data_IF_931978272056
#
_entry.id   IF_931978272056
#
_cell.length_a   1.000
_cell.length_b   1.000
_cell.length_c   1.000
_cell.angle_alpha   90.00
_cell.angle_beta   90.00
_cell.angle_gamma   90.00
#
_symmetry.space_group_name_H-M   'P 1'
#
loop_
_entity.id
_entity.type
_entity.pdbx_description
1 polymer ?
#
# COMPACT_ATOMS: atom_id res chain seq x y z
N UNK A 1 -1.43 -21.79 -42.96
CA UNK A 1 -0.28 -21.12 -44.03
C UNK A 1 -0.54 -19.63 -43.78
N UNK A 2 0.00 -18.70 -42.89
CA UNK A 2 0.40 -17.40 -43.01
C UNK A 2 0.69 -16.43 -41.69
N UNK A 3 1.97 -16.11 -41.84
CA UNK A 3 3.09 -15.99 -40.60
C UNK A 3 3.19 -14.79 -40.42
N UNK A 4 2.90 -14.17 -39.06
CA UNK A 4 2.61 -13.05 -38.70
C UNK A 4 3.83 -12.74 -37.57
N UNK A 5 4.75 -11.74 -39.05
CA UNK A 5 5.84 -11.15 -38.86
C UNK A 5 5.93 -10.12 -37.24
N UNK A 6 6.33 -10.91 -36.29
CA UNK A 6 6.91 -9.88 -35.15
C UNK A 6 7.85 -8.78 -35.82
N UNK A 7 7.85 -7.72 -35.10
CA UNK A 7 7.96 -6.54 -36.06
C UNK A 7 9.34 -6.00 -34.66
N UNK A 8 10.29 -6.30 -34.62
CA UNK A 8 11.46 -5.70 -33.81
C UNK A 8 11.49 -4.36 -33.28
N UNK A 9 10.82 -3.61 -32.55
CA UNK A 9 11.21 -2.43 -32.13
C UNK A 9 12.62 -2.08 -31.76
N UNK A 10 13.82 -1.82 -32.30
CA UNK A 10 15.38 -1.73 -31.87
C UNK A 10 15.09 -0.28 -31.34
N UNK A 11 14.71 -0.07 -30.42
CA UNK A 11 15.15 1.20 -28.96
C UNK A 11 16.50 1.80 -29.86
N UNK A 12 16.84 2.47 -29.89
CA UNK A 12 18.49 3.33 -30.55
C UNK A 12 18.59 4.25 -28.78
N UNK A 13 19.71 3.60 -28.32
CA UNK A 13 19.90 4.40 -27.64
C UNK A 13 20.62 5.65 -28.00
N UNK A 14 20.17 7.00 -28.42
CA UNK A 14 21.30 7.82 -28.16
C UNK A 14 21.70 8.28 -27.25
N UNK A 15 23.39 7.90 -26.83
CA UNK A 15 24.53 8.14 -26.06
C UNK A 15 24.58 9.47 -26.64
N UNK A 16 24.17 10.56 -25.84
CA UNK A 16 24.16 12.16 -25.72
C UNK A 16 25.43 12.52 -24.74
N UNK A 17 26.87 12.44 -25.47
CA UNK A 17 27.96 12.70 -24.54
C UNK A 17 27.81 14.17 -24.19
N UNK A 18 26.83 14.97 -23.20
CA UNK A 18 27.08 15.62 -22.39
C UNK A 18 27.47 15.38 -21.00
N UNK A 19 28.21 16.09 -20.09
CA UNK A 19 29.05 16.01 -19.54
C UNK A 19 28.19 15.91 -18.25
N UNK A 20 28.00 15.14 -17.82
CA UNK A 20 27.13 14.62 -16.65
C UNK A 20 27.27 15.47 -15.24
N UNK A 21 27.04 16.37 -14.87
CA UNK A 21 27.34 17.59 -14.08
C UNK A 21 26.93 16.58 -12.44
N UNK A 22 28.22 17.21 -11.99
CA UNK A 22 27.51 16.72 -10.57
C UNK A 22 26.22 16.49 -9.68
N UNK A 23 25.39 17.43 -9.87
CA UNK A 23 24.32 17.28 -9.43
C UNK A 23 23.55 16.00 -9.66
N UNK A 24 23.68 15.11 -10.95
CA UNK A 24 22.65 14.46 -11.69
C UNK A 24 23.21 12.99 -10.31
N UNK A 25 24.23 13.34 -10.54
CA UNK A 25 25.14 12.30 -9.45
C UNK A 25 24.69 11.91 -8.08
N UNK A 26 24.42 13.16 -7.38
CA UNK A 26 23.66 13.14 -6.14
C UNK A 26 22.14 12.82 -6.20
N UNK A 27 20.94 12.82 -7.61
CA UNK A 27 20.15 12.52 -7.76
C UNK A 27 19.77 11.12 -8.08
N UNK A 28 20.95 10.83 -8.51
CA UNK A 28 21.32 9.08 -8.58
C UNK A 28 21.44 7.90 -7.47
N UNK A 29 22.33 8.67 -6.53
CA UNK A 29 22.58 8.07 -5.20
C UNK A 29 21.36 8.50 -4.44
N UNK A 30 20.43 9.50 -3.97
CA UNK A 30 19.57 9.35 -3.52
C UNK A 30 18.58 9.05 -4.21
N UNK A 31 18.37 8.52 -5.08
CA UNK A 31 17.25 7.37 -6.14
C UNK A 31 17.33 6.04 -5.74
N UNK A 32 18.76 5.46 -5.77
CA UNK A 32 19.35 4.48 -5.73
C UNK A 32 19.18 4.02 -3.74
N UNK A 33 19.00 5.10 -3.08
CA UNK A 33 19.25 4.86 -1.00
C UNK A 33 17.71 4.87 -1.27
N UNK A 34 16.64 5.19 -2.07
CA UNK A 34 15.18 5.57 -1.96
C UNK A 34 14.75 3.75 -2.52
N UNK A 35 15.22 2.98 -3.33
CA UNK A 35 15.24 1.55 -3.55
C UNK A 35 15.45 0.90 -2.63
N UNK A 36 16.80 1.01 -1.53
CA UNK A 36 16.85 0.17 -0.84
C UNK A 36 15.98 0.27 0.86
N UNK A 37 15.86 -0.83 1.07
CA UNK A 37 14.95 -0.81 1.97
C UNK A 37 16.08 -0.94 3.48
N UNK A 38 16.07 0.68 4.10
CA UNK A 38 17.31 0.68 5.13
C UNK A 38 17.36 -0.10 6.12
N UNK A 39 18.42 -0.10 6.59
CA UNK A 39 18.58 -0.76 7.80
C UNK A 39 17.96 0.18 9.20
N UNK A 40 16.73 -0.36 9.25
CA UNK A 40 16.51 0.57 10.71
C UNK A 40 17.11 0.23 11.66
N UNK A 41 17.44 -0.80 12.14
CA UNK A 41 17.99 -1.44 13.39
C UNK A 41 19.72 -0.72 13.30
N UNK A 42 20.03 -0.22 12.81
CA UNK A 42 21.11 0.49 12.89
C UNK A 42 20.97 2.21 13.29
N UNK A 43 19.76 2.30 13.14
CA UNK A 43 19.43 3.72 13.32
C UNK A 43 19.25 3.56 14.72
N UNK A 44 20.69 4.20 15.79
CA UNK A 44 19.63 3.77 17.67
C UNK A 44 19.13 4.55 17.91
N UNK A 45 19.19 6.48 17.49
CA UNK A 45 18.10 7.18 17.92
C UNK A 45 16.49 6.94 17.47
N UNK A 46 15.49 7.07 18.27
CA UNK A 46 14.53 6.49 17.94
C UNK A 46 13.58 7.82 17.23
N UNK A 47 14.14 8.73 17.70
CA UNK A 47 13.32 9.87 16.74
C UNK A 47 13.42 9.92 15.05
N UNK A 48 15.24 9.72 14.95
CA UNK A 48 15.90 9.58 13.26
C UNK A 48 15.34 8.16 12.94
N UNK A 49 15.19 7.35 13.76
CA UNK A 49 14.71 5.85 13.10
C UNK A 49 13.09 6.35 12.49
N UNK A 50 12.26 6.87 12.90
CA UNK A 50 11.13 7.12 12.97
C UNK A 50 10.84 7.93 11.59
N UNK A 51 11.52 9.16 11.81
CA UNK A 51 11.75 10.09 10.57
C UNK A 51 12.21 9.04 9.01
N UNK A 52 13.31 8.39 9.59
CA UNK A 52 13.43 7.76 8.10
C UNK A 52 12.68 6.68 7.43
N UNK A 53 11.83 6.29 8.25
CA UNK A 53 10.52 5.03 8.22
C UNK A 53 9.42 5.71 7.39
N UNK A 54 9.54 7.06 7.68
CA UNK A 54 7.95 7.65 6.48
C UNK A 54 8.76 7.97 6.00
N UNK A 55 10.09 8.90 5.73
CA UNK A 55 10.69 9.58 4.55
C UNK A 55 10.81 7.85 2.98
N UNK A 56 10.94 6.76 4.08
CA UNK A 56 11.19 5.82 3.08
C UNK A 56 9.53 5.26 2.63
N UNK A 57 8.67 5.31 3.45
CA UNK A 57 7.35 4.58 2.77
C UNK A 57 6.17 5.57 2.70
N UNK A 58 6.70 6.95 2.67
CA UNK A 58 5.54 8.04 2.51
C UNK A 58 5.09 8.11 0.83
N UNK A 59 6.90 8.34 0.47
CA UNK A 59 6.72 8.87 -1.15
C UNK A 59 5.70 7.69 -1.92
N UNK A 60 6.02 6.39 -1.61
CA UNK A 60 5.30 5.21 -2.30
C UNK A 60 3.95 5.22 -2.08
N UNK A 61 3.39 5.23 -0.65
CA UNK A 61 1.98 5.79 0.03
C UNK A 61 1.30 6.58 -0.97
N UNK A 62 1.88 7.55 -1.55
CA UNK A 62 1.06 8.76 -1.50
C UNK A 62 1.35 8.41 -3.31
N UNK A 63 1.71 7.93 -4.20
CA UNK A 63 1.87 7.01 -5.47
C UNK A 63 0.82 6.04 -5.55
N UNK A 64 1.29 5.43 -4.57
CA UNK A 64 -0.64 4.40 -4.69
C UNK A 64 -1.67 4.99 -4.66
N UNK A 65 -1.89 5.61 -3.43
CA UNK A 65 -3.09 6.52 -3.38
C UNK A 65 -3.53 7.47 -4.41
N UNK A 66 -2.31 8.21 -5.05
CA UNK A 66 -2.66 9.01 -7.01
C UNK A 66 -3.40 7.93 -7.59
N UNK A 67 -2.59 6.71 -7.86
CA UNK A 67 -3.08 5.70 -8.85
C UNK A 67 -5.06 5.23 -8.42
N UNK A 68 -5.29 5.58 -7.43
CA UNK A 68 -6.63 4.90 -6.97
C UNK A 68 -7.61 6.35 -7.16
N UNK A 69 -6.34 7.34 -7.15
CA UNK A 69 -7.27 8.26 -7.38
C UNK A 69 -7.51 8.88 -9.00
N UNK A 70 -6.30 8.07 -9.79
CA UNK A 70 -6.56 8.51 -11.62
C UNK A 70 -7.62 6.87 -11.94
N UNK A 71 -7.95 6.14 -11.13
CA UNK A 71 -8.96 5.03 -11.41
C UNK A 71 -10.30 5.47 -10.99
N UNK A 72 -10.30 6.25 -10.06
CA UNK A 72 -11.57 6.56 -9.36
C UNK A 72 -12.46 7.75 -10.46
N UNK A 73 -11.47 8.42 -10.68
CA UNK A 73 -11.75 9.55 -12.05
C UNK A 73 -12.15 8.98 -13.00
N UNK A 74 -11.20 7.70 -13.69
CA UNK A 74 -11.52 6.83 -14.98
C UNK A 74 -13.01 6.37 -14.93
N UNK A 75 -13.23 5.61 -13.35
CA UNK A 75 -14.86 5.23 -13.38
C UNK A 75 -15.57 5.90 -13.54
N UNK A 76 -15.50 7.39 -13.17
CA UNK A 76 -16.48 8.48 -12.82
C UNK A 76 -17.00 9.01 -14.10
N UNK A 77 -15.69 9.35 -14.80
CA UNK A 77 -15.63 9.83 -16.14
C UNK A 77 -16.32 8.69 -17.30
N UNK A 78 -16.57 7.94 -16.93
CA UNK A 78 -16.78 6.32 -18.07
C UNK A 78 -15.59 6.23 -19.44
N UNK A 79 -14.75 6.70 -18.72
CA UNK A 79 -13.15 6.37 -19.41
C UNK A 79 -13.30 5.19 -19.67
N UNK A 80 -13.45 3.94 -18.89
CA UNK A 80 -12.95 2.47 -18.74
C UNK A 80 -14.18 1.41 -19.83
N UNK A 81 -13.37 1.03 -20.95
CA UNK A 81 -14.07 0.24 -21.34
C UNK A 81 -15.34 -1.10 -20.71
N UNK A 82 -16.06 -2.04 -21.13
CA UNK A 82 -16.98 -2.64 -20.63
C UNK A 82 -16.23 -4.11 -19.62
N UNK A 83 -14.99 -4.41 -20.89
CA UNK A 83 -13.97 -5.51 -20.61
C UNK A 83 -13.10 -4.94 -19.18
N UNK A 84 -12.92 -3.62 -19.11
CA UNK A 84 -11.96 -3.28 -18.07
C UNK A 84 -12.84 -3.15 -16.98
N UNK A 85 -14.14 -2.94 -17.25
CA UNK A 85 -15.14 -2.55 -15.33
C UNK A 85 -14.73 -4.15 -15.01
N UNK A 86 -15.63 -4.74 -16.10
CA UNK A 86 -15.43 -6.72 -15.75
C UNK A 86 -14.22 -6.92 -15.20
N UNK A 87 -12.93 -6.75 -15.48
CA UNK A 87 -11.70 -7.24 -15.18
C UNK A 87 -11.34 -6.35 -13.62
N UNK A 88 -12.20 -5.05 -13.56
CA UNK A 88 -11.65 -4.35 -12.25
C UNK A 88 -12.70 -5.12 -11.12
N UNK A 89 -14.57 -5.21 -11.33
CA UNK A 89 -15.33 -6.21 -10.68
C UNK A 89 -14.39 -7.47 -10.11
N UNK A 90 -13.99 -8.15 -10.85
CA UNK A 90 -13.26 -9.66 -10.91
C UNK A 90 -12.16 -9.36 -9.81
N UNK A 91 -11.54 -8.47 -10.06
CA UNK A 91 -10.24 -8.19 -9.37
C UNK A 91 -10.48 -7.98 -7.70
N UNK A 92 -11.42 -6.84 -7.67
CA UNK A 92 -11.87 -6.59 -6.35
C UNK A 92 -12.96 -7.37 -5.95
N UNK A 93 -13.24 -8.72 -6.16
CA UNK A 93 -14.11 -9.81 -5.61
C UNK A 93 -15.56 -9.49 -5.74
N UNK A 94 -15.85 -8.28 -6.59
CA UNK A 94 -17.15 -7.77 -6.69
C UNK A 94 -17.86 -8.66 -7.87
N UNK A 95 -19.46 -8.79 -7.74
CA UNK A 95 -20.20 -9.05 -8.25
C UNK A 95 -20.34 -8.35 -9.81
N UNK A 96 -20.85 -9.20 -10.97
CA UNK A 96 -20.51 -8.85 -11.99
C UNK A 96 -21.74 -7.51 -12.28
N UNK A 97 -22.78 -7.64 -12.22
CA UNK A 97 -23.98 -6.42 -11.68
C UNK A 97 -23.12 -5.45 -11.07
N UNK A 98 -22.39 -5.49 -10.06
CA UNK A 98 -22.18 -4.17 -9.11
C UNK A 98 -22.14 -2.91 -10.23
N UNK A 99 -22.98 -2.03 -9.62
CA UNK A 99 -22.61 -0.54 -10.35
C UNK A 99 -21.28 -0.25 -9.75
N UNK A 100 -21.41 1.29 -10.76
CA UNK A 100 -19.87 1.89 -10.71
C UNK A 100 -20.10 2.84 -9.45
N UNK A 101 -21.16 3.10 -9.15
CA UNK A 101 -21.12 3.94 -7.88
C UNK A 101 -20.88 3.07 -7.03
N UNK A 102 -21.05 1.57 -6.66
CA UNK A 102 -20.60 0.39 -5.56
C UNK A 102 -19.64 0.24 -5.85
N UNK A 103 -18.71 0.20 -6.87
CA UNK A 103 -16.92 0.03 -7.49
C UNK A 103 -16.71 1.13 -6.74
N UNK A 104 -17.13 2.29 -6.89
CA UNK A 104 -16.51 3.35 -6.06
C UNK A 104 -16.52 3.51 -4.73
N UNK A 105 -17.56 2.99 -4.57
CA UNK A 105 -17.50 2.75 -2.55
C UNK A 105 -16.52 1.80 -2.06
N UNK A 106 -16.35 1.11 -3.14
CA UNK A 106 -14.90 -0.30 -2.41
C UNK A 106 -13.57 0.17 -3.27
N UNK A 107 -13.22 0.61 -4.47
CA UNK A 107 -12.15 1.35 -4.61
C UNK A 107 -11.64 2.99 -4.35
N UNK A 108 -11.18 2.60 -3.12
CA UNK A 108 -10.54 4.49 -2.78
C UNK A 108 -9.46 4.40 -1.72
N UNK A 109 -8.70 5.38 -1.87
CA UNK A 109 -7.88 5.72 -0.82
C UNK A 109 -7.76 5.44 0.51
N UNK A 110 -6.44 5.09 1.49
CA UNK A 110 -6.29 4.45 2.35
C UNK A 110 -5.75 6.00 2.90
N UNK A 111 -6.19 6.78 4.08
CA UNK A 111 -5.45 7.83 4.83
C UNK A 111 -3.64 7.32 4.78
N UNK A 112 -2.65 8.29 4.47
CA UNK A 112 -1.34 8.34 4.67
C UNK A 112 -0.79 7.55 6.13
N UNK A 113 -1.55 8.49 6.50
CA UNK A 113 -1.53 8.28 8.52
C UNK A 113 -2.03 6.92 8.87
N UNK A 114 -2.91 6.54 8.22
CA UNK A 114 -3.27 5.16 9.04
C UNK A 114 -2.56 4.03 8.41
N UNK A 115 -2.49 3.97 7.15
CA UNK A 115 -0.83 3.18 6.37
C UNK A 115 0.53 3.14 6.93
N UNK A 116 0.87 4.43 7.53
CA UNK A 116 2.31 4.46 8.28
C UNK A 116 2.21 4.04 9.64
N UNK A 117 0.62 4.08 10.20
CA UNK A 117 0.83 3.62 11.54
C UNK A 117 0.79 2.23 12.12
N UNK A 118 -0.45 1.63 10.64
CA UNK A 118 0.12 0.06 10.91
C UNK A 118 0.99 -0.44 10.18
N UNK A 119 2.19 0.17 9.50
CA UNK A 119 3.01 -0.33 8.74
C UNK A 119 4.30 -0.13 10.44
N UNK A 120 4.11 0.92 10.79
CA UNK A 120 5.01 1.06 12.00
C UNK A 120 4.93 -0.33 13.23
N UNK A 121 3.53 -0.28 13.54
CA UNK A 121 3.37 -1.26 14.35
C UNK A 121 3.78 -2.61 13.70
N UNK A 122 3.21 -3.05 12.75
CA UNK A 122 3.18 -4.68 12.46
C UNK A 122 5.04 -4.60 11.95
N UNK A 123 5.32 -3.85 11.37
CA UNK A 123 6.89 -3.94 11.50
C UNK A 123 7.76 -3.87 12.38
N UNK A 124 6.88 -3.33 13.53
CA UNK A 124 8.23 -2.97 14.78
C UNK A 124 9.11 -1.55 14.20
N UNK A 125 8.62 -0.65 13.62
CA UNK A 125 9.64 0.26 12.60
C UNK A 125 10.47 -0.20 11.52
N UNK A 126 9.86 -1.02 10.85
CA UNK A 126 10.67 -1.31 9.65
C UNK A 126 11.78 -2.51 10.12
N UNK A 127 11.89 -3.03 11.44
CA UNK A 127 12.54 -3.94 12.43
C UNK A 127 12.62 -5.15 11.77
N UNK A 128 11.31 -5.84 11.76
CA UNK A 128 10.89 -7.01 11.56
C UNK A 128 11.21 -7.98 10.45
N UNK A 129 11.56 -9.05 10.63
CA UNK A 129 12.10 -9.81 9.71
C UNK A 129 11.82 -9.85 7.95
N UNK A 130 10.48 -9.55 8.38
CA UNK A 130 9.14 -9.48 6.82
C UNK A 130 9.48 -8.10 6.39
N UNK A 131 9.65 -7.17 6.79
CA UNK A 131 9.62 -5.81 6.87
C UNK A 131 11.11 -5.77 5.90
N UNK A 132 12.42 -6.34 6.37
CA UNK A 132 13.52 -6.31 5.96
C UNK A 132 13.79 -6.44 4.80
N UNK A 133 13.60 -7.93 4.26
CA UNK A 133 14.28 -9.21 3.67
C UNK A 133 13.09 -9.40 2.52
N UNK A 134 11.90 -9.04 2.84
CA UNK A 134 10.71 -9.22 1.97
C UNK A 134 9.72 -8.42 1.63
N UNK A 135 9.72 -7.29 2.25
CA UNK A 135 9.36 -5.95 1.92
C UNK A 135 7.65 -5.73 2.32
N UNK A 136 7.46 -6.52 3.58
CA UNK A 136 6.15 -7.16 3.92
C UNK A 136 6.50 -6.45 5.11
N UNK A 137 5.73 -4.88 5.36
CA UNK A 137 5.65 -4.00 6.27
C UNK A 137 4.01 -4.24 6.99
N UNK A 138 3.51 -5.03 6.84
CA UNK A 138 2.30 -4.71 7.42
C UNK A 138 1.79 -6.65 7.78
N UNK A 139 2.55 -7.50 7.96
CA UNK A 139 2.72 -8.75 8.11
C UNK A 139 1.58 -9.34 7.66
N UNK A 140 1.38 -9.36 6.16
CA UNK A 140 0.18 -9.76 5.21
C UNK A 140 0.69 -11.34 5.01
N UNK A 141 -1.00 -12.42 5.35
CA UNK A 141 -0.87 -13.50 5.00
C UNK A 141 -1.00 -14.07 3.73
N UNK A 142 -0.83 -15.14 3.03
CA UNK A 142 -1.32 -15.89 2.13
C UNK A 142 -1.19 -17.11 2.87
N UNK A 143 -2.38 -18.45 1.93
CA UNK A 143 -2.72 -19.32 2.85
C UNK A 143 -2.72 -20.18 1.35
N UNK A 144 -1.93 -20.09 0.00
CA UNK A 144 -1.33 -21.27 -0.53
C UNK A 144 -0.01 -21.48 -0.17
N UNK A 145 0.28 -23.17 -0.06
CA UNK A 145 1.65 -23.23 0.01
C UNK A 145 2.72 -23.20 -0.70
N UNK A 146 3.86 -22.40 -0.06
CA UNK A 146 5.02 -21.68 -1.15
C UNK A 146 4.75 -20.06 -1.68
N UNK A 147 3.75 -19.51 -1.43
CA UNK A 147 3.52 -18.44 -1.40
C UNK A 147 4.26 -17.10 -0.78
N UNK A 148 4.91 -17.78 0.21
CA UNK A 148 5.85 -16.65 1.00
C UNK A 148 6.73 -17.78 2.20
N UNK A 149 6.87 -16.97 3.38
CA UNK A 149 7.70 -17.37 4.26
C UNK A 149 7.18 -17.98 4.87
N UNK A 150 7.57 -19.45 5.86
CA UNK A 150 6.98 -20.09 7.09
C UNK A 150 7.39 -19.02 8.33
N UNK A 151 6.43 -18.47 8.82
CA UNK A 151 7.04 -17.66 10.56
C UNK A 151 7.51 -19.42 11.19
N UNK A 152 9.04 -18.77 11.93
CA UNK A 152 9.66 -19.34 12.38
C UNK A 152 8.77 -19.69 14.05
N UNK A 153 7.73 -19.32 14.24
CA UNK A 153 6.64 -19.58 15.49
C UNK A 153 5.36 -20.09 15.33
N UNK A 154 5.38 -20.12 13.61
CA UNK A 154 3.75 -20.98 13.10
C UNK A 154 3.51 -21.72 14.22
N UNK A 155 2.18 -21.79 15.11
CA UNK A 155 1.35 -23.26 15.35
C UNK A 155 1.88 -24.37 14.52
N UNK A 156 1.78 -25.38 14.90
CA UNK A 156 1.45 -27.01 14.00
C UNK A 156 0.01 -26.96 13.29
N UNK A 157 -0.94 -26.22 13.57
CA UNK A 157 -2.07 -26.34 12.84
C UNK A 157 -2.52 -25.28 11.74
N UNK A 158 -1.26 -24.56 11.79
CA UNK A 158 -1.68 -23.15 11.16
C UNK A 158 -0.84 -23.79 9.44
N UNK A 159 -1.27 -22.93 8.61
CA UNK A 159 -1.10 -22.86 7.26
C UNK A 159 -0.65 -22.19 6.68
N UNK A 160 -0.97 -20.86 6.95
CA UNK A 160 -0.65 -19.29 6.81
C UNK A 160 1.19 -19.08 6.51
N UNK A 161 1.88 -18.72 5.76
CA UNK A 161 2.80 -18.10 5.49
C UNK A 161 2.64 -16.61 5.21
N UNK A 162 3.64 -16.09 5.57
CA UNK A 162 4.00 -14.64 5.46
C UNK A 162 4.57 -13.95 3.75
N UNK A 163 3.65 -12.69 3.60
CA UNK A 163 3.99 -13.15 1.99
C UNK A 163 5.32 -12.08 1.70
N UNK A 164 5.93 -12.74 0.79
CA UNK A 164 7.28 -11.87 -0.05
C UNK A 164 6.71 -11.13 -1.03
N UNK A 165 7.16 -10.13 -1.16
CA UNK A 165 6.92 -8.48 -2.00
C UNK A 165 8.19 -8.46 -2.54
N UNK A 166 8.26 -8.61 -3.45
CA UNK A 166 9.41 -7.65 -4.69
C UNK A 166 9.95 -6.96 -4.43
N UNK A 167 9.06 -5.85 -4.35
CA UNK A 167 9.49 -4.08 -3.45
C UNK A 167 8.56 -3.83 -2.40
N UNK A 168 8.96 -2.34 -2.40
CA UNK A 168 7.99 -1.95 -1.38
C UNK A 168 6.73 -1.18 -1.87
N UNK A 169 6.73 -1.33 -3.23
CA UNK A 169 5.35 -0.55 -4.25
C UNK A 169 4.55 -1.84 -4.34
N UNK A 170 4.75 -3.28 -4.14
CA UNK A 170 4.30 -4.22 -4.31
C UNK A 170 3.55 -4.52 -2.89
N UNK A 171 4.23 -4.21 -1.79
CA UNK A 171 3.71 -4.53 -0.68
C UNK A 171 2.80 -3.45 -0.27
N UNK A 172 2.94 -2.16 -0.01
CA UNK A 172 1.47 -1.19 -0.59
C UNK A 172 0.48 -1.57 -1.47
N UNK A 173 0.46 -1.87 -2.80
CA UNK A 173 -0.43 -2.46 -3.58
C UNK A 173 -1.12 -3.35 -2.83
N UNK A 174 -0.72 -4.51 -2.62
CA UNK A 174 -1.30 -5.52 -1.64
C UNK A 174 -2.22 -5.08 -0.64
N UNK A 175 -1.07 -4.32 0.25
CA UNK A 175 -2.07 -3.66 1.45
C UNK A 175 -3.67 -2.95 1.10
N UNK A 176 -3.42 -1.83 -0.12
CA UNK A 176 -4.67 -0.89 -0.10
C UNK A 176 -5.63 -2.14 -0.95
N UNK A 177 -4.80 -2.63 -1.76
CA UNK A 177 -5.82 -4.05 -2.73
C UNK A 177 -6.96 -5.05 -0.90
N UNK A 178 -5.90 -5.29 -0.15
CA UNK A 178 -6.74 -5.81 1.21
C UNK A 178 -7.61 -4.97 1.53
N UNK A 179 -7.18 -3.98 1.90
CA UNK A 179 -8.37 -2.96 2.91
C UNK A 179 -9.85 -2.87 1.96
N UNK A 180 -9.30 -2.34 0.21
CA UNK A 180 -10.42 -2.35 -0.42
C UNK A 180 -11.70 -3.62 -0.68
N UNK A 181 -10.54 -4.68 -0.46
CA UNK A 181 -11.00 -6.27 -1.30
C UNK A 181 -11.65 -6.92 0.17
N UNK A 182 -11.13 -7.27 1.27
CA UNK A 182 -11.27 -8.27 2.05
C UNK A 182 -12.71 -7.84 2.79
N UNK A 183 -13.23 -8.59 3.21
CA UNK A 183 -14.43 -8.41 4.17
C UNK A 183 -14.24 -8.07 5.45
N UNK A 184 -13.06 -8.66 6.40
CA UNK A 184 -12.53 -7.56 7.32
C UNK A 184 -12.72 -6.90 7.56
N UNK A 185 -12.46 -5.97 6.47
CA UNK A 185 -12.53 -4.31 6.35
C UNK A 185 -13.81 -3.73 5.71
N UNK A 186 -14.65 -4.51 6.22
CA UNK A 186 -16.11 -3.63 5.82
C UNK A 186 -16.70 -2.74 6.62
N UNK A 187 -16.12 -2.50 7.44
CA UNK A 187 -16.55 -1.17 8.57
C UNK A 187 -15.86 -0.46 7.99
N UNK A 188 -14.59 -0.08 7.65
CA UNK A 188 -13.76 0.78 7.70
C UNK A 188 -14.24 1.39 6.42
N UNK A 189 -14.93 0.52 5.10
CA UNK A 189 -15.12 0.85 4.27
C UNK A 189 -16.37 1.38 3.87
N UNK A 190 -17.29 1.08 4.89
CA UNK A 190 -18.73 1.82 5.34
C UNK A 190 -18.73 3.38 5.78
N UNK A 191 -17.40 3.53 6.94
CA UNK A 191 -16.87 4.65 7.64
C UNK A 191 -16.61 5.62 6.43
N UNK A 192 -15.30 5.22 6.03
CA UNK A 192 -15.50 5.75 4.68
C UNK A 192 -15.95 6.15 3.34
N UNK A 193 -17.21 5.40 3.11
CA UNK A 193 -18.33 5.51 2.43
C UNK A 193 -18.73 6.82 3.04
N UNK A 194 -19.36 6.92 4.22
CA UNK A 194 -20.05 7.66 4.95
C UNK A 194 -19.44 9.07 4.96
N UNK A 195 -18.60 9.51 5.23
CA UNK A 195 -17.31 10.54 5.26
C UNK A 195 -17.12 11.13 3.67
N UNK A 196 -16.73 10.03 2.75
CA UNK A 196 -17.48 10.88 1.30
C UNK A 196 -18.63 11.50 1.15
N UNK A 197 -19.88 10.69 1.70
CA UNK A 197 -21.59 11.36 0.83
C UNK A 197 -21.74 12.07 1.81
N UNK A 198 -21.40 12.74 3.01
CA UNK A 198 -21.36 14.12 4.35
C UNK A 198 -19.94 15.02 3.27
N UNK A 199 -19.52 14.50 2.66
CA UNK A 199 -18.24 15.42 2.30
C UNK A 199 -16.98 15.84 3.55
N UNK A 200 -16.94 14.87 4.32
CA UNK A 200 -16.28 14.68 5.39
C UNK A 200 -14.61 14.67 5.40
N UNK A 201 -13.77 14.93 5.75
CA UNK A 201 -12.50 14.69 5.87
C UNK A 201 -12.22 12.78 6.47
N UNK A 202 -11.13 12.49 5.26
CA UNK A 202 -11.15 11.06 5.55
C UNK A 202 -9.42 10.67 6.01
N UNK A 203 -9.55 10.71 7.25
CA UNK A 203 -8.38 10.89 8.45
C UNK A 203 -8.13 9.77 9.15
N UNK A 204 -7.13 9.48 8.76
CA UNK A 204 -6.40 7.93 9.48
C UNK A 204 -6.62 7.23 10.57
N UNK A 205 -7.35 8.39 11.30
CA UNK A 205 -7.52 8.25 12.63
C UNK A 205 -9.42 7.92 13.12
N UNK A 206 -10.13 8.38 12.21
CA UNK A 206 -11.39 8.28 11.57
C UNK A 206 -11.30 7.07 10.91
N UNK A 207 -10.54 6.14 10.27
CA UNK A 207 -10.93 5.10 9.94
C UNK A 207 -10.25 4.28 10.48
N UNK A 208 -9.41 4.17 11.16
CA UNK A 208 -8.72 3.60 12.14
C UNK A 208 -10.17 2.69 12.96
N UNK A 209 -11.21 3.24 13.34
CA UNK A 209 -12.29 2.37 14.14
C UNK A 209 -13.35 1.45 13.45
N UNK A 210 -12.52 1.61 12.16
CA UNK A 210 -13.42 0.10 11.44
C UNK A 210 -11.87 -1.13 11.40
N UNK A 211 -11.29 -0.79 12.14
CA UNK A 211 -10.08 -2.15 12.30
C UNK A 211 -10.26 -2.92 13.86
N UNK A 212 -11.19 -3.07 14.08
CA UNK A 212 -11.57 -3.38 15.29
C UNK A 212 -11.53 -5.20 15.34
N UNK A 213 -11.36 -5.65 13.50
CA UNK A 213 -11.86 -7.20 13.59
C UNK A 213 -10.88 -7.29 12.17
N UNK A 214 -9.90 -6.75 12.65
CA UNK A 214 -8.49 -6.52 11.90
C UNK A 214 -7.35 -7.44 12.73
N UNK A 215 -7.26 -7.32 13.87
CA UNK A 215 -6.25 -8.03 15.50
C UNK A 215 -7.37 -8.89 16.27
N UNK A 216 -6.95 -9.88 16.89
CA UNK A 216 -7.50 -10.58 17.93
C UNK A 216 -7.60 -9.47 19.29
N UNK A 217 -6.96 -8.49 19.54
CA UNK A 217 -7.24 -7.34 20.50
C UNK A 217 -8.34 -6.61 20.59
N UNK A 218 -8.65 -6.54 18.99
CA UNK A 218 -9.93 -5.79 18.80
C UNK A 218 -9.63 -4.41 19.18
N UNK A 219 -10.72 -3.84 19.91
CA UNK A 219 -9.96 -2.50 20.63
C UNK A 219 -8.82 -1.82 20.65
N UNK A 220 -8.32 -2.43 21.47
CA UNK A 220 -6.86 -2.30 21.80
C UNK A 220 -5.91 -1.68 20.76
N UNK A 221 -5.87 -2.19 19.40
CA UNK A 221 -5.61 -2.31 18.52
C UNK A 221 -5.67 -1.16 17.80
N UNK A 222 -7.10 -0.55 17.87
CA UNK A 222 -7.63 0.74 17.33
C UNK A 222 -6.69 1.70 17.92
N UNK A 223 -6.75 1.77 19.12
CA UNK A 223 -6.16 3.15 20.10
C UNK A 223 -4.94 3.09 19.74
N UNK A 224 -3.86 1.63 20.03
CA UNK A 224 -2.82 1.68 19.58
C UNK A 224 -2.48 2.71 18.32
N UNK A 225 -3.05 2.18 17.00
CA UNK A 225 -3.03 2.87 15.65
C UNK A 225 -3.20 4.55 16.01
N UNK A 226 -4.30 4.65 16.52
CA UNK A 226 -4.87 6.18 16.84
C UNK A 226 -3.40 6.94 17.43
N UNK A 227 -3.06 6.06 18.75
CA UNK A 227 -2.03 6.95 19.58
C UNK A 227 -0.63 7.19 18.95
N UNK A 228 -0.17 6.04 17.59
CA UNK A 228 0.81 6.48 16.79
C UNK A 228 0.49 7.43 15.78
N UNK A 229 -0.71 7.53 15.37
CA UNK A 229 -1.02 8.76 14.39
C UNK A 229 -1.09 10.32 15.38
N UNK A 230 -1.70 10.06 16.56
CA UNK A 230 -1.57 11.46 17.00
C UNK A 230 0.04 11.81 17.27
N UNK A 231 0.55 11.02 18.15
CA UNK A 231 2.18 11.28 18.60
C UNK A 231 3.63 11.74 18.30
N UNK A 232 2.94 10.97 16.44
CA UNK A 232 3.78 11.04 15.19
C UNK A 232 3.56 12.48 14.53
N UNK A 233 1.87 12.84 14.86
CA UNK A 233 1.26 13.93 14.01
C UNK A 233 1.16 13.21 12.68
N UNK A 234 1.07 12.61 11.98
CA UNK A 234 0.64 11.57 11.10
C UNK A 234 -0.61 11.98 10.37
N UNK A 235 -1.36 13.13 10.81
CA UNK A 235 -2.43 13.62 9.88
C UNK A 235 -2.52 14.60 9.07
N UNK A 236 -0.78 15.17 9.46
CA UNK A 236 -0.12 16.06 8.27
C UNK A 236 -0.35 15.54 7.14
N UNK A 237 0.13 14.25 6.68
CA UNK A 237 -0.02 13.44 5.15
C UNK A 237 -1.17 12.82 4.65
N UNK A 238 -2.01 12.87 5.24
CA UNK A 238 -3.35 12.33 4.80
C UNK A 238 -4.02 13.93 3.83
N UNK A 239 -4.46 13.31 2.79
CA UNK A 239 -5.61 13.75 1.64
C UNK A 239 -6.15 14.73 2.16
N UNK A 240 -6.06 16.66 1.55
CA UNK A 240 -7.30 17.19 1.97
C UNK A 240 -7.56 16.95 0.58
N UNK A 241 -9.36 16.87 0.69
CA UNK A 241 -9.68 16.27 0.11
C UNK A 241 -10.82 17.80 -0.41
#
# INVERSE_FOLDING_TARGET
MNDLKFKNLLIIFFIFSSPIHANEFWGLEAWMNSIRTPNFDQIKNIKTRKEAFFAYLLPEIKRQNSKIIELRNDIKSGRLDASTLSALKKYYRLNTQTTNTELLDTIDIVPASLILAQAAYESNWGRSRFAKYYHNFFGLWCFKKGCGVVPLRRSKDSTHEIVKFSSLSKGIEYYLLSINRNSAYDILRKIRKHKRDNQQPITGTGLAEGLENYAQIGYDYVETVQAIIRHNKLGQYDYRI
#
